data_IF_562854337167
#
_entry.id   IF_562854337167
#
_cell.length_a   1.000
_cell.length_b   1.000
_cell.length_c   1.000
_cell.angle_alpha   90.00
_cell.angle_beta   90.00
_cell.angle_gamma   90.00
#
_symmetry.space_group_name_H-M   'P 1'
#
loop_
_entity.id
_entity.type
_entity.pdbx_description
1 polymer ?
#
# COMPACT_ATOMS: atom_id res chain seq x y z
N UNK A 1 13.30 -0.27 -2.66
CA UNK A 1 12.11 0.02 -3.03
C UNK A 1 10.99 -1.16 -2.50
N UNK A 2 9.79 -0.84 -1.81
CA UNK A 2 8.88 -2.10 -1.43
C UNK A 2 7.83 -2.48 -2.31
N UNK A 3 7.29 -3.48 -2.23
CA UNK A 3 5.97 -4.50 -3.13
C UNK A 3 4.77 -4.29 -2.60
N UNK A 4 3.55 -3.78 -3.10
CA UNK A 4 2.34 -3.96 -2.23
C UNK A 4 1.42 -4.54 -3.22
N UNK A 5 0.67 -5.29 -2.33
CA UNK A 5 -0.62 -6.08 -2.69
C UNK A 5 -2.16 -5.78 -2.17
N UNK A 6 -2.56 -5.68 -2.38
CA UNK A 6 -3.84 -5.62 -1.86
C UNK A 6 -5.19 -6.12 -2.90
N UNK A 7 -6.57 -6.57 -1.95
CA UNK A 7 -7.53 -7.01 -2.67
C UNK A 7 -8.95 -6.71 -2.07
N UNK A 8 -9.94 -6.58 -2.47
CA UNK A 8 -11.49 -6.59 -2.12
C UNK A 8 -11.91 -7.68 -2.92
N UNK A 9 -13.19 -8.29 -1.91
CA UNK A 9 -13.50 -9.80 -2.33
C UNK A 9 -15.43 -9.10 -2.18
N UNK A 10 -16.40 -10.21 -2.68
CA UNK A 10 -17.26 -10.23 -2.36
C UNK A 10 -17.41 -11.19 -1.17
N UNK A 11 -16.20 -12.37 -1.14
CA UNK A 11 -16.63 -13.16 -0.06
C UNK A 11 -14.96 -13.32 0.21
N UNK A 12 -15.39 -13.82 1.82
CA UNK A 12 -13.90 -14.35 2.49
C UNK A 12 -13.18 -14.71 1.71
N UNK A 13 -11.98 -15.05 1.12
CA UNK A 13 -11.00 -15.70 0.35
C UNK A 13 -9.34 -15.14 0.81
N UNK A 14 -8.00 -15.69 0.53
CA UNK A 14 -7.37 -15.83 0.98
C UNK A 14 -6.14 -15.11 -0.61
N UNK A 15 -5.00 -14.71 -0.44
CA UNK A 15 -4.37 -14.30 -1.76
C UNK A 15 -3.82 -15.41 -2.28
N UNK A 16 -3.32 -16.21 -1.80
CA UNK A 16 -3.31 -17.41 -2.76
C UNK A 16 -4.34 -17.87 -3.57
N UNK A 17 -5.41 -18.11 -3.35
CA UNK A 17 -6.79 -18.50 -3.15
C UNK A 17 -7.09 -17.63 -4.32
N UNK A 18 -6.93 -15.97 -4.35
CA UNK A 18 -7.32 -15.19 -5.54
C UNK A 18 -6.69 -14.78 -6.71
N UNK A 19 -5.32 -15.05 -6.11
CA UNK A 19 -4.36 -14.95 -7.36
C UNK A 19 -3.77 -15.60 -8.06
N UNK A 20 -4.24 -17.11 -7.25
CA UNK A 20 -3.46 -18.32 -8.25
C UNK A 20 -1.97 -18.41 -7.97
N UNK A 21 -1.72 -19.23 -9.29
CA UNK A 21 0.10 -20.27 -9.47
C UNK A 21 0.72 -18.71 -8.76
N UNK A 22 0.94 -17.44 -9.57
CA UNK A 22 1.41 -16.41 -9.51
C UNK A 22 1.34 -15.63 -8.06
N UNK A 23 0.90 -16.42 -7.56
CA UNK A 23 1.54 -15.42 -5.22
C UNK A 23 2.62 -15.50 -5.59
N UNK A 24 3.15 -17.37 -5.48
CA UNK A 24 4.43 -17.69 -5.11
C UNK A 24 5.66 -16.64 -6.16
N UNK A 25 5.54 -15.72 -7.32
CA UNK A 25 5.90 -14.80 -7.86
C UNK A 25 6.12 -13.30 -7.05
N UNK A 26 4.87 -13.28 -6.72
CA UNK A 26 4.97 -12.14 -6.31
C UNK A 26 5.79 -12.17 -4.57
N UNK A 27 5.56 -13.37 -4.07
CA UNK A 27 6.73 -13.83 -2.67
C UNK A 27 7.55 -13.55 -2.72
N UNK A 28 8.07 -14.21 -3.86
CA UNK A 28 9.85 -13.80 -4.24
C UNK A 28 10.59 -13.40 -4.85
N UNK A 29 9.42 -11.90 -4.65
CA UNK A 29 10.03 -10.76 -4.84
C UNK A 29 10.54 -9.90 -3.32
N UNK A 30 10.41 -10.96 -2.23
CA UNK A 30 10.58 -11.02 -0.87
C UNK A 30 12.48 -11.53 -0.87
N UNK A 31 13.07 -11.76 -1.73
CA UNK A 31 14.30 -12.23 -1.85
C UNK A 31 15.11 -11.14 -2.03
N UNK A 32 14.47 -9.43 -2.55
CA UNK A 32 15.23 -8.99 -2.38
C UNK A 32 14.48 -7.80 -1.82
N UNK A 33 13.43 -7.62 -1.22
CA UNK A 33 12.59 -6.82 -0.29
C UNK A 33 12.55 -7.58 0.78
N UNK A 34 13.76 -7.76 1.32
CA UNK A 34 13.54 -8.77 2.36
C UNK A 34 13.92 -8.04 4.10
N UNK A 35 13.72 -6.90 3.62
CA UNK A 35 13.76 -5.85 5.15
C UNK A 35 12.39 -5.91 6.15
N UNK A 36 11.64 -6.53 5.65
CA UNK A 36 10.23 -7.19 6.71
C UNK A 36 9.12 -7.11 5.17
N UNK A 37 8.49 -7.62 6.19
CA UNK A 37 6.80 -7.88 5.24
C UNK A 37 5.73 -7.31 6.26
N UNK A 38 4.52 -7.11 6.15
CA UNK A 38 3.48 -6.96 6.58
C UNK A 38 2.04 -7.19 6.12
N UNK A 39 1.06 -7.44 6.80
CA UNK A 39 -0.22 -8.34 6.46
C UNK A 39 -1.55 -7.32 7.10
N UNK A 40 -2.83 -6.91 6.69
CA UNK A 40 -3.46 -6.43 7.41
C UNK A 40 -4.86 -7.22 6.79
N UNK A 41 -5.90 -7.13 7.39
CA UNK A 41 -7.13 -6.97 7.11
C UNK A 41 -8.02 -6.38 7.26
N UNK A 42 -8.94 -6.20 6.53
CA UNK A 42 -10.34 -4.48 6.68
C UNK A 42 -11.46 -5.33 6.38
N UNK A 43 -12.27 -5.67 7.60
CA UNK A 43 -13.67 -6.10 7.50
C UNK A 43 -14.62 -5.41 6.96
N UNK A 44 -15.73 -5.29 6.22
CA UNK A 44 -16.88 -4.69 6.08
C UNK A 44 -17.51 -4.13 7.56
N UNK A 45 -17.33 -4.84 8.16
CA UNK A 45 -17.57 -3.72 9.47
C UNK A 45 -16.92 -3.07 10.27
N UNK A 46 -15.75 -2.45 9.67
CA UNK A 46 -15.19 -1.54 9.84
C UNK A 46 -13.36 -1.85 10.74
N UNK A 47 -13.88 -3.23 10.61
CA UNK A 47 -12.25 -3.38 12.08
C UNK A 47 -11.58 -3.87 11.10
N UNK A 48 -10.26 -2.43 11.24
CA UNK A 48 -9.19 -2.73 10.38
C UNK A 48 -8.36 -3.32 11.61
N UNK A 49 -7.45 -4.64 10.98
CA UNK A 49 -6.84 -5.64 11.99
C UNK A 49 -5.35 -5.91 11.45
N UNK A 50 -4.19 -5.55 12.22
CA UNK A 50 -2.99 -5.85 11.85
C UNK A 50 -2.85 -7.27 12.02
N UNK A 51 -2.88 -7.90 10.94
CA UNK A 51 -2.40 -9.25 11.50
C UNK A 51 -0.91 -9.99 12.15
N UNK A 52 0.11 -9.07 10.70
CA UNK A 52 1.55 -9.54 11.66
C UNK A 52 1.99 -8.53 10.78
N UNK A 53 3.64 -8.15 11.43
CA UNK A 53 4.37 -7.14 10.67
C UNK A 53 5.56 -8.02 11.05
N UNK A 54 7.03 -8.30 10.26
CA UNK A 54 8.30 -8.88 10.88
C UNK A 54 9.18 -8.34 10.00
N UNK A 55 10.39 -8.24 10.37
CA UNK A 55 11.42 -7.68 9.96
C UNK A 55 12.10 -8.76 9.53
N UNK A 56 11.85 -9.55 8.65
CA UNK A 56 12.46 -10.62 7.57
C UNK A 56 11.90 -10.86 6.36
N UNK A 57 12.49 -11.73 5.55
CA UNK A 57 12.11 -11.72 4.08
C UNK A 57 11.34 -13.00 4.36
N UNK A 58 9.56 -12.76 3.82
CA UNK A 58 8.38 -13.30 3.41
C UNK A 58 8.66 -14.76 2.55
N UNK A 59 9.46 -14.84 2.09
CA UNK A 59 9.74 -16.22 1.20
C UNK A 59 10.72 -17.30 2.30
N UNK A 60 11.31 -17.23 3.40
CA UNK A 60 11.78 -17.35 4.80
C UNK A 60 11.00 -17.31 5.88
N UNK A 61 9.93 -16.84 5.87
CA UNK A 61 8.73 -16.32 6.99
C UNK A 61 8.25 -17.85 7.59
N UNK A 62 8.20 -18.36 8.32
CA UNK A 62 7.23 -19.78 9.07
C UNK A 62 5.84 -19.11 9.19
N UNK A 63 6.37 -17.93 10.10
CA UNK A 63 5.02 -16.82 10.21
C UNK A 63 3.84 -16.70 9.08
N UNK A 64 4.58 -16.07 8.29
CA UNK A 64 4.28 -15.66 7.12
C UNK A 64 3.57 -16.75 5.94
N UNK A 65 4.53 -17.89 5.79
CA UNK A 65 3.58 -18.93 5.32
C UNK A 65 1.92 -19.61 5.75
N UNK A 66 2.38 -19.33 7.20
CA UNK A 66 1.15 -20.28 8.08
C UNK A 66 0.25 -18.88 7.75
N UNK A 67 -0.13 -17.39 7.92
CA UNK A 67 -0.82 -16.95 8.11
C UNK A 67 -1.66 -16.57 7.17
N UNK A 68 -0.56 -16.49 5.47
CA UNK A 68 -0.95 -16.33 3.97
C UNK A 68 -1.93 -17.59 3.72
N UNK A 69 -1.43 -18.69 4.36
CA UNK A 69 -2.74 -19.82 3.94
C UNK A 69 -3.97 -20.10 4.66
N UNK A 70 -4.04 -19.58 5.58
CA UNK A 70 -4.94 -19.49 6.38
C UNK A 70 -5.93 -18.68 7.07
N UNK A 71 -5.22 -17.57 6.25
CA UNK A 71 -5.83 -15.86 6.34
C UNK A 71 -6.88 -15.86 5.49
N UNK A 72 -8.59 -15.62 5.36
CA UNK A 72 -9.28 -15.35 4.60
C UNK A 72 -10.07 -14.23 4.61
N UNK A 73 -10.26 -13.18 4.33
CA UNK A 73 -10.54 -11.71 4.41
C UNK A 73 -11.31 -11.44 3.26
N UNK A 74 -12.51 -10.37 3.14
CA UNK A 74 -12.88 -9.47 2.58
C UNK A 74 -12.47 -8.60 1.71
N UNK A 75 -11.29 -7.88 2.12
CA UNK A 75 -10.19 -6.98 1.80
C UNK A 75 -9.20 -6.77 3.14
N UNK A 76 -7.83 -7.20 1.99
CA UNK A 76 -6.41 -7.26 3.08
C UNK A 76 -5.60 -6.66 2.15
N UNK A 77 -4.34 -5.78 2.74
CA UNK A 77 -3.41 -5.58 2.59
C UNK A 77 -2.10 -5.84 2.15
N UNK A 78 -1.15 -6.52 1.91
CA UNK A 78 0.33 -7.01 1.80
C UNK A 78 1.14 -6.42 1.36
N UNK A 79 2.29 -6.43 1.82
CA UNK A 79 3.54 -5.01 2.13
C UNK A 79 4.67 -6.60 2.23
N UNK A 80 6.19 -5.97 0.77
CA UNK A 80 6.80 -6.70 0.83
C UNK A 80 7.68 -4.84 1.50
N UNK A 81 8.94 -5.52 1.94
CA UNK A 81 9.34 -3.98 2.76
C UNK A 81 11.11 -4.02 2.09
N UNK A 82 11.51 -3.00 1.50
CA UNK A 82 12.47 -2.49 1.32
C UNK A 82 12.91 -1.10 1.70
N UNK A 83 13.73 -1.08 2.88
CA UNK A 83 13.94 -0.25 3.41
C UNK A 83 15.01 0.76 2.75
N UNK A 84 14.32 1.84 3.24
CA UNK A 84 15.70 3.23 2.52
C UNK A 84 16.95 3.07 3.33
N UNK A 85 18.13 3.20 3.03
CA UNK A 85 19.27 3.59 3.36
C UNK A 85 19.07 4.38 4.92
N UNK A 86 19.96 3.53 5.59
CA UNK A 86 19.81 4.85 7.31
C UNK A 86 18.74 4.69 8.09
N UNK A 87 17.28 4.11 7.54
CA UNK A 87 16.41 4.16 8.43
C UNK A 87 16.52 2.78 9.22
N UNK A 88 16.05 2.48 10.51
CA UNK A 88 16.18 1.14 11.34
C UNK A 88 15.40 0.24 10.51
N UNK A 89 15.73 -1.13 10.27
CA UNK A 89 14.73 -2.47 10.55
C UNK A 89 14.14 -2.37 12.02
N UNK A 90 12.64 -2.41 11.91
CA UNK A 90 12.23 -2.59 13.10
C UNK A 90 10.46 -2.56 12.45
N UNK A 91 9.80 -3.25 13.45
CA UNK A 91 8.09 -3.42 13.59
C UNK A 91 7.42 -1.76 13.12
N UNK A 92 7.83 -0.95 13.61
CA UNK A 92 7.29 0.53 14.03
C UNK A 92 7.53 1.35 12.68
N UNK A 93 8.65 0.78 11.63
CA UNK A 93 8.89 1.05 10.32
C UNK A 93 8.21 0.38 9.27
N UNK A 94 7.62 -0.60 9.28
CA UNK A 94 7.73 -1.85 8.79
C UNK A 94 5.84 -1.40 8.52
N UNK A 95 5.26 -1.39 6.91
CA UNK A 95 3.66 -1.47 7.21
C UNK A 95 2.95 -2.59 7.09
N UNK A 96 1.90 -2.55 8.04
CA UNK A 96 0.81 -1.44 7.22
C UNK A 96 0.71 -0.15 8.48
N UNK A 97 0.80 0.69 8.37
CA UNK A 97 -0.03 1.81 8.80
C UNK A 97 -1.48 1.60 9.51
N UNK A 98 -2.14 1.83 10.34
CA UNK A 98 -3.62 1.61 10.92
C UNK A 98 -3.69 2.97 11.68
N UNK A 99 -4.71 3.29 12.03
CA UNK A 99 -5.90 4.33 12.31
C UNK A 99 -7.32 4.00 11.89
N UNK A 100 -7.87 4.12 13.17
CA UNK A 100 -9.43 3.86 12.96
C UNK A 100 -9.77 2.43 12.07
N UNK A 101 -10.43 2.81 10.98
CA UNK A 101 -10.91 1.37 10.17
C UNK A 101 -10.29 1.58 9.08
N UNK A 102 -8.73 2.47 9.03
CA UNK A 102 -8.08 2.61 8.06
C UNK A 102 -6.88 1.75 8.40
N UNK A 103 -6.50 0.91 6.86
CA UNK A 103 -5.13 0.48 6.87
C UNK A 103 -4.29 1.28 5.39
N UNK A 104 -2.97 1.05 5.64
CA UNK A 104 -2.37 2.04 4.71
C UNK A 104 -0.85 1.13 4.54
N UNK A 105 -0.65 1.58 3.32
CA UNK A 105 1.17 0.72 2.41
C UNK A 105 1.23 1.78 1.60
N UNK A 106 2.11 1.99 1.64
CA UNK A 106 3.39 3.00 0.08
C UNK A 106 4.19 2.43 -0.10
N UNK A 107 5.10 2.78 -1.21
CA UNK A 107 6.03 2.19 -2.05
C UNK A 107 6.60 3.39 -2.46
N UNK A 108 7.48 3.78 -2.04
CA UNK A 108 8.35 5.15 -2.78
C UNK A 108 9.16 5.57 -1.15
N UNK A 109 9.25 6.90 -1.55
CA UNK A 109 9.97 7.78 -0.92
C UNK A 109 9.72 9.04 -1.28
N UNK A 110 9.72 10.04 0.29
CA UNK A 110 9.40 11.49 0.00
C UNK A 110 10.60 12.57 0.65
N UNK A 111 11.06 13.31 -0.01
CA UNK A 111 12.48 13.98 0.26
C UNK A 111 12.08 15.64 0.91
N UNK A 112 12.72 16.21 1.86
CA UNK A 112 12.96 15.39 2.94
C UNK A 112 11.47 14.77 3.95
N UNK A 113 12.25 13.79 4.49
CA UNK A 113 11.10 13.27 4.98
C UNK A 113 10.14 13.49 5.75
N UNK A 114 10.79 15.00 6.62
CA UNK A 114 9.98 15.89 7.29
C UNK A 114 9.17 16.84 6.90
N UNK A 115 9.70 16.91 5.36
CA UNK A 115 8.51 18.29 4.58
C UNK A 115 7.01 18.49 5.01
N UNK A 116 6.23 17.12 5.05
CA UNK A 116 5.18 16.95 4.95
C UNK A 116 4.79 17.12 7.07
N UNK A 117 5.54 17.54 7.67
CA UNK A 117 4.69 17.18 8.91
C UNK A 117 4.72 18.82 9.48
N UNK A 118 4.44 19.69 8.51
CA UNK A 118 3.48 21.03 9.56
C UNK A 118 2.71 20.89 8.71
N UNK A 119 2.06 19.96 8.04
CA UNK A 119 1.07 19.94 7.34
C UNK A 119 -0.26 18.56 8.21
N UNK A 120 0.64 18.56 9.23
CA UNK A 120 -0.23 16.99 10.17
C UNK A 120 -0.91 17.68 11.48
N UNK A 121 -1.83 17.22 11.62
CA UNK A 121 -2.76 18.22 12.57
C UNK A 121 -2.08 17.26 13.26
N UNK A 122 -1.81 18.12 14.75
CA UNK A 122 -1.32 17.97 16.29
C UNK A 122 -1.79 16.97 16.57
N UNK A 123 -3.02 16.72 16.69
CA UNK A 123 -3.49 15.59 17.02
C UNK A 123 -3.08 14.01 16.38
N UNK A 124 -2.90 14.11 15.83
CA UNK A 124 -1.52 12.43 15.11
C UNK A 124 -0.27 12.76 15.36
N UNK A 125 0.55 13.70 15.54
CA UNK A 125 2.19 13.98 15.58
C UNK A 125 2.60 12.83 17.12
N UNK A 126 1.31 12.87 17.77
CA UNK A 126 2.00 11.58 19.06
C UNK A 126 1.55 10.04 18.85
N UNK A 127 1.31 10.35 17.57
CA UNK A 127 1.16 8.43 17.10
C UNK A 127 1.82 8.03 15.94
N UNK A 128 3.09 9.01 15.48
CA UNK A 128 3.75 8.52 14.80
C UNK A 128 5.21 8.27 15.64
N UNK A 129 5.41 7.08 15.44
CA UNK A 129 6.31 6.07 16.42
C UNK A 129 7.30 5.55 15.74
N UNK A 130 7.77 5.48 14.40
CA UNK A 130 8.86 5.21 13.74
C UNK A 130 9.27 6.69 12.98
N UNK A 131 10.07 6.14 12.21
CA UNK A 131 11.41 6.69 11.09
C UNK A 131 10.80 7.28 9.98
N UNK A 132 9.99 6.90 9.32
CA UNK A 132 9.72 7.16 7.66
C UNK A 132 8.85 7.81 7.32
N UNK A 133 9.05 8.07 6.45
CA UNK A 133 8.15 9.29 5.65
C UNK A 133 7.19 8.92 5.09
N UNK A 134 6.41 7.61 5.34
CA UNK A 134 5.52 6.35 4.86
C UNK A 134 4.39 6.88 6.12
N UNK A 135 5.01 6.72 7.36
CA UNK A 135 4.23 7.08 8.73
C UNK A 135 3.74 8.40 8.27
N UNK A 136 4.71 9.18 8.33
CA UNK A 136 3.98 10.76 8.44
C UNK A 136 3.18 10.51 6.81
N UNK A 137 3.19 10.23 5.81
CA UNK A 137 2.20 10.43 4.61
C UNK A 137 0.81 9.75 4.88
N UNK A 138 0.89 8.60 5.75
CA UNK A 138 0.07 7.99 6.47
C UNK A 138 -0.76 9.50 7.04
N UNK A 139 -0.48 9.65 8.28
CA UNK A 139 -1.30 10.84 8.73
C UNK A 139 -1.30 12.26 8.36
N UNK A 140 -0.86 12.26 7.17
CA UNK A 140 -1.26 13.65 6.15
C UNK A 140 -2.07 12.76 5.71
N UNK A 141 -2.21 11.79 5.30
CA UNK A 141 -3.62 11.73 4.02
C UNK A 141 -4.94 11.43 5.47
N UNK A 142 -4.19 11.04 6.94
CA UNK A 142 -5.86 11.29 7.86
C UNK A 142 -6.16 12.61 8.28
N UNK A 143 -5.17 13.06 8.15
CA UNK A 143 -5.31 14.84 8.53
C UNK A 143 -6.26 15.02 7.06
N UNK A 144 -5.98 14.71 6.03
CA UNK A 144 -6.75 15.49 4.98
C UNK A 144 -8.44 14.76 4.94
N UNK A 145 -8.03 13.67 4.99
CA UNK A 145 -9.19 13.12 4.79
C UNK A 145 -10.46 13.26 5.75
N UNK A 146 -10.48 13.26 7.58
CA UNK A 146 -10.82 14.30 8.28
C UNK A 146 -11.43 15.69 8.03
N UNK A 147 -10.93 16.21 7.64
CA UNK A 147 -11.47 17.70 6.83
C UNK A 147 -12.20 17.50 5.22
N UNK A 148 -11.98 16.96 4.08
CA UNK A 148 -12.54 16.73 2.87
C UNK A 148 -13.34 15.58 2.46
N UNK A 149 -13.34 14.69 3.45
CA UNK A 149 -13.58 13.13 3.01
C UNK A 149 -12.76 12.53 2.07
N UNK A 150 -12.94 11.08 2.04
CA UNK A 150 -11.97 10.10 1.21
C UNK A 150 -11.11 10.55 0.39
N UNK A 151 -11.93 11.05 -0.69
CA UNK A 151 -11.14 10.77 -2.43
C UNK A 151 -10.48 12.89 -2.19
N UNK A 152 -11.65 13.48 -1.91
CA UNK A 152 -10.96 14.86 -1.87
C UNK A 152 -9.97 14.72 -0.88
N UNK A 153 -9.72 13.86 0.55
CA UNK A 153 -8.59 14.27 0.99
C UNK A 153 -7.67 13.47 0.77
N UNK A 154 -7.57 12.17 0.01
CA UNK A 154 -6.33 11.68 -0.78
C UNK A 154 -5.73 12.73 -1.69
N UNK A 155 -6.28 13.51 -2.60
CA UNK A 155 -6.00 14.55 -3.62
C UNK A 155 -5.08 15.91 -2.80
N UNK A 156 -6.01 15.84 -1.55
CA UNK A 156 -5.43 17.08 -0.69
C UNK A 156 -3.84 16.90 -0.49
N UNK A 157 -4.26 15.79 0.26
CA UNK A 157 -2.28 15.24 0.78
C UNK A 157 -1.30 14.79 -0.83
N UNK A 158 -1.90 14.69 -1.42
CA UNK A 158 -1.28 13.81 -2.53
C UNK A 158 -0.74 15.61 -2.89
N UNK A 159 -1.25 16.33 -3.28
CA UNK A 159 -1.10 17.86 -3.87
C UNK A 159 -0.03 19.04 -2.60
N UNK A 160 -0.36 18.26 -1.48
CA UNK A 160 0.82 19.28 -0.34
C UNK A 160 2.20 18.10 -0.67
N UNK A 161 2.41 16.75 -0.57
CA UNK A 161 3.57 16.37 -0.83
C UNK A 161 4.14 16.90 -2.28
N UNK A 162 3.20 17.03 -3.47
CA UNK A 162 3.53 17.73 -4.84
C UNK A 162 4.17 18.72 -4.45
N UNK A 163 3.63 19.68 -4.20
CA UNK A 163 4.17 20.88 -3.81
C UNK A 163 5.20 21.45 -2.68
N UNK A 164 5.99 20.68 -1.65
CA UNK A 164 6.61 21.25 -1.07
C UNK A 164 7.64 20.17 -0.15
N UNK A 165 7.63 19.12 -1.31
CA UNK A 165 8.38 18.08 -1.16
C UNK A 165 8.66 17.12 -2.70
N UNK A 166 10.12 16.85 -2.97
CA UNK A 166 10.30 16.09 -3.60
C UNK A 166 10.37 14.19 -3.33
N UNK A 167 9.90 13.61 -4.42
CA UNK A 167 9.52 12.14 -4.23
C UNK A 167 10.16 11.18 -5.62
N UNK A 168 10.11 9.87 -4.95
CA UNK A 168 10.90 8.34 -5.74
C UNK A 168 9.10 8.43 -7.01
N UNK A 169 8.47 8.18 -5.76
CA UNK A 169 7.08 7.14 -5.55
C UNK A 169 6.65 7.65 -4.30
N UNK A 170 4.79 8.01 -4.30
CA UNK A 170 3.82 8.02 -3.57
C UNK A 170 3.10 6.82 -3.63
N UNK A 171 3.20 5.69 -4.79
CA UNK A 171 2.18 4.74 -4.70
C UNK A 171 2.12 4.58 -3.75
N UNK A 172 0.36 4.34 -2.92
CA UNK A 172 -0.12 3.85 -1.99
C UNK A 172 -1.55 2.97 -1.88
N UNK A 173 -1.63 2.21 -1.19
CA UNK A 173 -3.07 2.04 -1.51
C UNK A 173 -3.68 2.13 0.08
N UNK A 174 -4.98 2.84 0.09
CA UNK A 174 -5.92 3.06 1.68
C UNK A 174 -6.79 1.99 1.54
N UNK A 175 -6.90 1.02 1.97
CA UNK A 175 -8.44 0.67 2.50
C UNK A 175 -9.17 0.76 3.56
N UNK A 176 -10.67 1.03 3.66
CA UNK A 176 -11.59 1.05 5.22
C UNK A 176 -12.50 0.16 4.49
N UNK A 177 -13.53 -0.25 5.40
CA UNK A 177 -14.63 -0.76 5.13
C UNK A 177 -15.75 -0.16 3.93
N UNK A 178 -15.37 0.70 3.68
CA UNK A 178 -16.71 0.79 2.07
C UNK A 178 -15.39 0.94 0.87
N UNK A 179 -14.46 1.01 1.10
CA UNK A 179 -13.06 1.54 -0.19
C UNK A 179 -11.72 1.11 0.06
N UNK A 180 -11.43 0.34 -1.16
CA UNK A 180 -10.28 0.45 -1.71
C UNK A 180 -9.47 1.22 -2.86
N UNK A 181 -8.75 2.04 -1.74
CA UNK A 181 -8.06 3.63 -3.41
C UNK A 181 -6.63 3.10 -2.85
N UNK A 182 -6.27 2.93 -4.66
CA UNK A 182 -4.83 2.63 -4.86
C UNK A 182 -4.56 3.81 -5.61
N UNK A 183 -3.25 4.34 -5.40
CA UNK A 183 -2.32 5.68 -5.83
C UNK A 183 -1.65 4.86 -6.97
N UNK A 184 -1.30 5.41 -8.12
CA UNK A 184 -0.54 5.33 -9.19
C UNK A 184 0.38 6.92 -9.57
N UNK A 185 1.38 7.22 -8.73
CA UNK A 185 2.01 8.40 -8.41
C UNK A 185 3.86 8.42 -8.47
N UNK A 186 4.14 8.42 -9.07
CA UNK A 186 5.57 8.87 -9.06
C UNK A 186 6.78 9.36 -10.28
N UNK A 187 7.84 9.84 -9.78
CA UNK A 187 8.47 10.43 -10.36
C UNK A 187 9.56 9.53 -11.43
N UNK A 188 9.00 9.40 -13.04
CA UNK A 188 9.88 8.87 -13.60
C UNK A 188 10.98 9.07 -14.26
N UNK A 189 11.98 10.12 -13.81
CA UNK A 189 13.04 11.22 -13.71
C UNK A 189 14.06 10.55 -12.49
N UNK A 190 13.37 9.77 -11.58
CA UNK A 190 13.78 9.10 -10.10
C UNK A 190 14.22 8.02 -10.40
N UNK A 191 13.65 6.72 -11.12
CA UNK A 191 13.81 4.98 -11.15
C UNK A 191 15.12 5.55 -11.44
N UNK A 192 15.63 4.42 -10.92
CA UNK A 192 17.02 4.00 -10.40
C UNK A 192 17.51 3.41 -12.10
N UNK A 193 18.77 3.44 -12.46
CA UNK A 193 19.43 3.27 -14.03
C UNK A 193 18.99 1.59 -14.26
N UNK A 194 19.52 0.76 -12.65
CA UNK A 194 18.99 -0.64 -12.66
C UNK A 194 17.72 -0.94 -13.26
N UNK A 195 16.70 -0.59 -12.78
CA UNK A 195 15.61 -0.74 -12.56
C UNK A 195 14.88 -0.87 -14.18
N UNK A 196 13.65 -1.72 -13.99
CA UNK A 196 12.99 -2.18 -15.30
C UNK A 196 12.34 -0.87 -15.72
N UNK A 197 11.55 -0.44 -17.07
CA UNK A 197 10.83 0.81 -17.07
C UNK A 197 9.67 0.95 -16.12
N UNK A 198 8.85 -0.61 -15.99
CA UNK A 198 7.68 -0.76 -15.37
C UNK A 198 7.91 -1.03 -13.69
N UNK A 199 8.88 -0.49 -13.23
CA UNK A 199 9.64 -0.78 -11.53
C UNK A 199 8.26 0.10 -10.76
N UNK A 200 7.96 1.38 -10.99
CA UNK A 200 6.48 1.62 -10.28
C UNK A 200 5.69 1.56 -10.80
N UNK A 201 5.27 0.79 -11.67
CA UNK A 201 3.70 0.48 -11.81
C UNK A 201 3.25 0.24 -11.29
N UNK A 202 1.63 0.04 -11.26
CA UNK A 202 0.52 -0.87 -10.49
C UNK A 202 -0.06 -1.47 -11.30
N UNK A 203 -0.33 -2.46 -11.45
CA UNK A 203 -1.35 -3.29 -11.89
C UNK A 203 -2.33 -3.48 -11.09
N UNK A 204 -3.83 -3.77 -11.95
CA UNK A 204 -5.36 -4.42 -11.24
C UNK A 204 -5.63 -5.15 -12.45
N UNK A 205 -6.40 -6.06 -11.82
CA UNK A 205 -7.21 -7.42 -12.32
C UNK A 205 -8.05 -7.68 -11.40
N UNK A 206 -9.38 -7.15 -12.54
CA UNK A 206 -11.03 -6.97 -11.90
C UNK A 206 -11.17 -8.77 -12.39
N UNK A 207 -12.11 -9.29 -11.57
CA UNK A 207 -12.25 -11.14 -11.54
C UNK A 207 -13.52 -11.33 -11.10
N UNK A 208 -13.96 -12.50 -11.26
CA UNK A 208 -15.52 -12.27 -10.21
C UNK A 208 -15.75 -12.67 -9.07
N UNK A 209 -14.33 -13.28 -8.70
CA UNK A 209 -14.23 -13.12 -7.41
C UNK A 209 -13.46 -12.17 -6.39
N UNK A 210 -13.12 -10.98 -7.50
CA UNK A 210 -12.73 -9.69 -6.47
C UNK A 210 -11.91 -8.89 -7.60
N UNK A 211 -11.56 -7.92 -6.72
CA UNK A 211 -10.64 -6.71 -7.48
C UNK A 211 -9.06 -7.18 -6.71
N UNK A 212 -8.21 -6.97 -7.60
CA UNK A 212 -6.92 -6.97 -7.31
C UNK A 212 -5.96 -6.05 -7.96
N UNK A 213 -5.02 -5.19 -6.76
CA UNK A 213 -4.39 -4.31 -6.67
C UNK A 213 -2.31 -4.96 -6.24
N UNK A 214 -1.56 -4.73 -7.59
CA UNK A 214 -0.67 -4.99 -7.22
C UNK A 214 0.98 -4.04 -7.93
N UNK A 215 2.11 -3.96 -7.23
CA UNK A 215 2.71 -3.59 -8.08
C UNK A 215 3.47 -4.82 -8.86
N UNK A 216 4.39 -3.82 -10.08
CA UNK A 216 5.67 -4.64 -10.69
C UNK A 216 6.10 -5.90 -10.24
N UNK A 217 6.53 -6.14 -11.44
CA UNK A 217 8.31 -7.18 -11.38
C UNK A 217 7.93 -8.31 -10.79
N UNK A 218 6.61 -8.86 -10.99
CA UNK A 218 6.43 -10.29 -10.95
C UNK A 218 5.55 -10.68 -12.12
N UNK A 219 5.06 -12.04 -12.73
CA UNK A 219 4.49 -12.57 -13.75
C UNK A 219 2.92 -12.18 -13.50
N UNK A 220 2.16 -11.46 -14.41
CA UNK A 220 0.92 -10.91 -14.05
C UNK A 220 0.23 -10.98 -15.23
N UNK A 221 -0.02 -11.83 -15.89
CA UNK A 221 -0.97 -12.46 -17.36
C UNK A 221 -2.41 -11.68 -16.95
N UNK A 222 -2.54 -10.80 -18.05
CA UNK A 222 -4.07 -10.39 -17.59
C UNK A 222 -4.02 -8.97 -17.04
N UNK A 223 -3.68 -8.59 -16.47
CA UNK A 223 -3.67 -7.28 -15.62
C UNK A 223 -3.50 -5.91 -16.31
N UNK A 224 -4.36 -5.22 -15.68
CA UNK A 224 -3.89 -4.10 -16.43
C UNK A 224 -3.15 -3.20 -15.44
N UNK A 225 -2.48 -2.03 -16.34
CA UNK A 225 -1.71 -0.99 -15.72
C UNK A 225 -2.98 0.35 -15.32
N UNK A 226 -2.63 0.75 -14.19
CA UNK A 226 -2.82 1.68 -13.52
C UNK A 226 -2.21 2.72 -13.93
N UNK A 227 -2.66 3.74 -15.08
CA UNK A 227 -1.72 4.78 -15.15
C UNK A 227 -1.22 5.98 -14.06
N UNK A 228 0.51 5.86 -14.63
CA UNK A 228 0.54 7.56 -13.63
C UNK A 228 0.09 8.45 -13.46
N UNK A 229 0.12 9.30 -12.29
CA UNK A 229 -0.79 10.37 -11.96
C UNK A 229 -2.52 10.12 -12.13
N UNK A 230 -2.78 8.51 -11.68
CA UNK A 230 -4.31 8.18 -11.41
C UNK A 230 -4.22 7.48 -9.84
N UNK A 231 -5.84 7.88 -9.70
CA UNK A 231 -6.49 7.45 -8.46
C UNK A 231 -7.20 6.12 -8.71
N UNK A 232 -7.22 4.85 -8.28
CA UNK A 232 -8.53 3.56 -8.69
C UNK A 232 -9.02 3.97 -7.20
N UNK A 233 -10.43 3.77 -7.29
CA UNK A 233 -11.27 3.55 -6.04
C UNK A 233 -12.06 2.90 -6.63
N UNK A 234 -12.12 2.22 -5.44
CA UNK A 234 -13.20 0.55 -5.38
C UNK A 234 -14.13 0.84 -4.36
N UNK A 235 -15.16 0.50 -4.81
CA UNK A 235 -16.28 0.85 -3.81
C UNK A 235 -16.42 -0.67 -3.87
N UNK A 236 -16.80 -1.10 -1.84
CA UNK A 236 -16.57 -2.67 -1.50
C UNK A 236 -17.45 -3.07 -1.94
N UNK A 237 -18.54 -2.47 -1.90
CA UNK A 237 -20.23 -2.92 -1.76
C UNK A 237 -20.56 -3.01 -3.11
N UNK A 238 -20.03 -2.38 -4.53
CA UNK A 238 -20.13 -2.59 -5.53
C UNK A 238 -19.39 -3.53 -6.51
N UNK A 239 -17.92 -3.27 -6.10
CA UNK A 239 -16.98 -3.46 -6.86
C UNK A 239 -17.06 -2.87 -7.85
N UNK A 240 -17.55 -1.95 -8.01
CA UNK A 240 -17.04 -0.70 -9.42
C UNK A 240 -15.85 -0.10 -8.93
N UNK A 241 -15.26 -0.16 -9.88
CA UNK A 241 -13.74 0.77 -10.31
C UNK A 241 -13.92 1.90 -10.76
N UNK A 242 -13.32 2.79 -10.28
CA UNK A 242 -13.61 4.54 -10.91
C UNK A 242 -12.16 4.90 -11.31
N UNK A 243 -11.42 5.17 -12.13
CA UNK A 243 -10.67 5.78 -12.18
C UNK A 243 -10.54 7.14 -12.73
N UNK A 244 -9.95 7.62 -11.44
CA UNK A 244 -9.56 9.71 -11.17
C UNK A 244 -8.34 10.10 -11.56
N UNK A 245 -8.07 11.23 -12.55
CA UNK A 245 -6.92 12.13 -12.92
C UNK A 245 -6.52 12.54 -11.38
N UNK A 246 -5.10 12.52 -10.69
CA UNK A 246 -4.50 13.09 -10.03
C UNK A 246 -3.80 14.42 -10.30
#
# INVERSE_FOLDING_TARGET
MCRLMGFVSPEKISFPALVGDNFSDFVSLSSVHCDGWGLSTVDQNGATNVLEKKVEAASHSSTFNTIIAKNVADGALLHLRWATKGLSNSEENTHPFTYGEFSFIHNGSIFPPDVIVPFIDSKFIPLIVGDTDSERYFYLVMTEVEKFGLIAGMKSALKIIKEHGDMTSINCMLMNRDFFVTVSEHNSHRRPDWAAEDYYEIKYLPTPEGVLFASSGWSQPGWKALENHHMAVVNRSTFEIEVLAL
#
